data_IF_091208869541
#
_entry.id   IF_091208869541
#
_cell.length_a   1.000
_cell.length_b   1.000
_cell.length_c   1.000
_cell.angle_alpha   90.00
_cell.angle_beta   90.00
_cell.angle_gamma   90.00
#
_symmetry.space_group_name_H-M   'P 1'
#
loop_
_entity.id
_entity.type
_entity.pdbx_description
1 polymer ?
#
# COMPACT_ATOMS: atom_id res chain seq x y z
N UNK A 1 -53.90 16.11 11.57
CA UNK A 1 -53.27 15.36 10.89
C UNK A 1 -51.49 15.46 10.54
N UNK A 2 -50.79 15.21 11.65
CA UNK A 2 -49.46 15.73 10.75
C UNK A 2 -48.97 14.30 10.04
N UNK A 3 -48.90 14.80 8.99
CA UNK A 3 -47.64 13.78 8.10
C UNK A 3 -46.18 13.60 8.21
N UNK A 4 -45.67 12.35 8.65
CA UNK A 4 -44.55 12.16 8.46
C UNK A 4 -43.47 12.43 8.41
N UNK A 5 -42.19 12.83 8.55
CA UNK A 5 -41.16 12.65 7.71
C UNK A 5 -40.85 11.50 7.62
N UNK A 6 -41.20 11.24 6.04
CA UNK A 6 -40.52 9.79 5.37
C UNK A 6 -39.52 10.10 4.03
N UNK A 7 -39.42 11.02 3.99
CA UNK A 7 -38.86 11.74 2.41
C UNK A 7 -37.06 12.28 2.84
N UNK A 8 -36.70 12.03 3.95
CA UNK A 8 -35.06 11.72 4.09
C UNK A 8 -34.46 10.74 3.65
N UNK A 9 -34.31 10.51 1.94
CA UNK A 9 -33.78 9.48 1.25
C UNK A 9 -32.19 9.85 1.30
N UNK A 10 -31.44 9.44 2.21
CA UNK A 10 -30.40 9.70 2.63
C UNK A 10 -29.74 9.05 1.26
N UNK A 11 -28.40 10.01 0.92
CA UNK A 11 -28.04 9.32 -0.47
C UNK A 11 -27.32 8.23 -0.15
N UNK A 12 -27.00 6.87 -0.89
CA UNK A 12 -26.26 6.26 -0.61
C UNK A 12 -24.36 6.11 0.15
N UNK A 13 -23.75 5.92 1.02
CA UNK A 13 -22.83 6.04 0.76
C UNK A 13 -22.08 6.03 -0.12
N UNK A 14 -21.07 6.61 -1.01
CA UNK A 14 -20.01 6.17 -1.62
C UNK A 14 -19.21 4.36 -1.26
N UNK A 15 -19.07 3.81 -1.38
CA UNK A 15 -18.32 2.77 -1.07
C UNK A 15 -16.98 3.37 -0.42
N UNK A 16 -16.74 3.13 0.67
CA UNK A 16 -15.04 3.89 1.05
C UNK A 16 -14.52 2.52 0.30
N UNK A 17 -13.71 3.75 -0.66
CA UNK A 17 -12.50 2.23 -1.18
C UNK A 17 -11.27 3.03 -0.32
N UNK A 18 -10.17 2.16 -0.05
CA UNK A 18 -9.40 2.10 1.53
C UNK A 18 -8.18 2.78 0.24
N UNK A 19 -8.38 3.85 -0.47
CA UNK A 19 -7.09 4.05 -1.10
C UNK A 19 -5.56 4.24 -0.36
N UNK A 20 -5.52 4.83 0.91
CA UNK A 20 -4.59 4.78 2.23
C UNK A 20 -3.88 3.52 2.11
N UNK A 21 -4.70 1.84 1.99
CA UNK A 21 -3.83 0.39 1.85
C UNK A 21 -3.16 0.39 0.79
N UNK A 22 -3.49 1.26 -0.42
CA UNK A 22 -2.77 0.45 -2.18
C UNK A 22 -1.77 1.68 -2.10
N UNK A 23 -2.30 2.89 -1.69
CA UNK A 23 -0.67 3.78 -1.86
C UNK A 23 0.35 3.44 -0.87
N UNK A 24 -0.16 2.89 0.44
CA UNK A 24 1.04 2.59 1.54
C UNK A 24 1.50 1.07 1.02
N UNK A 25 0.54 0.35 0.84
CA UNK A 25 1.50 -0.47 -0.27
C UNK A 25 2.52 -0.67 -1.21
N UNK A 26 2.35 0.15 -2.09
CA UNK A 26 2.74 0.89 -3.20
C UNK A 26 4.21 1.37 -2.93
N UNK A 27 3.88 2.07 -2.03
CA UNK A 27 5.10 2.65 -1.41
C UNK A 27 6.41 2.17 -0.73
N UNK A 28 5.60 0.91 -0.23
CA UNK A 28 6.67 0.52 0.83
C UNK A 28 7.17 -0.85 -0.26
N UNK A 29 6.52 -1.09 -1.57
CA UNK A 29 7.19 -2.17 -2.07
C UNK A 29 8.31 -1.30 -3.35
N UNK A 30 8.31 0.04 -3.30
CA UNK A 30 9.19 0.60 -4.07
C UNK A 30 10.47 0.77 -3.27
N UNK A 31 10.29 1.39 -2.03
CA UNK A 31 11.23 1.23 -1.16
C UNK A 31 12.02 -0.09 -0.46
N UNK A 32 11.57 -1.08 -0.71
CA UNK A 32 11.73 -2.35 -0.67
C UNK A 32 12.65 -2.86 -1.71
N UNK A 33 12.06 -2.35 -2.68
CA UNK A 33 12.90 -3.26 -4.00
C UNK A 33 14.37 -2.02 -4.29
N UNK A 34 14.06 -1.39 -3.68
CA UNK A 34 15.29 0.18 -4.05
C UNK A 34 16.38 -0.70 -2.90
N UNK A 35 16.41 -0.75 -1.73
CA UNK A 35 16.87 -1.47 -0.55
C UNK A 35 17.16 -2.72 -1.13
N UNK A 36 16.35 -3.96 -1.82
CA UNK A 36 17.08 -4.94 -2.25
C UNK A 36 17.79 -4.34 -3.29
N UNK A 37 17.61 -3.80 -4.36
CA UNK A 37 18.85 -3.84 -5.25
C UNK A 37 19.93 -2.96 -4.91
N UNK A 38 20.06 -2.14 -3.54
CA UNK A 38 21.02 -1.29 -3.05
C UNK A 38 22.05 -2.26 -2.27
N UNK A 39 20.89 -3.51 -1.24
CA UNK A 39 22.33 -4.69 -0.76
C UNK A 39 22.96 -5.82 -1.63
N UNK A 40 22.33 -5.42 -3.10
CA UNK A 40 23.06 -6.39 -4.04
C UNK A 40 24.07 -5.78 -4.75
N UNK A 41 24.00 -4.85 -4.44
CA UNK A 41 25.06 -3.82 -4.67
C UNK A 41 25.14 -2.95 -6.29
N UNK A 42 23.31 -2.87 -6.82
CA UNK A 42 23.37 -2.62 -7.93
C UNK A 42 23.21 -1.49 -8.04
N UNK A 43 22.97 -0.89 -7.15
CA UNK A 43 22.66 0.94 -7.08
C UNK A 43 23.60 1.28 -6.24
N UNK A 44 24.54 2.25 -6.97
CA UNK A 44 25.91 2.79 -6.31
C UNK A 44 25.42 3.96 -5.85
N UNK A 45 25.83 4.61 -4.78
CA UNK A 45 26.23 6.42 -4.14
C UNK A 45 25.67 6.04 -2.97
N UNK A 46 25.13 5.03 -2.39
CA UNK A 46 24.81 5.36 -0.82
C UNK A 46 25.53 4.36 0.05
N UNK A 47 25.66 4.35 1.04
CA UNK A 47 26.39 3.53 1.80
C UNK A 47 25.56 1.88 2.04
N UNK A 48 24.46 2.34 2.04
CA UNK A 48 23.91 0.88 1.91
C UNK A 48 24.03 -0.09 1.06
N UNK A 49 25.02 0.54 -0.30
CA UNK A 49 25.08 -0.33 -1.47
C UNK A 49 26.21 -1.38 -1.01
N UNK A 50 25.65 -3.19 -1.56
CA UNK A 50 26.56 -4.03 -1.16
C UNK A 50 26.67 -4.33 0.09
N UNK A 51 25.96 -4.29 1.08
CA UNK A 51 25.48 -4.72 2.36
C UNK A 51 24.17 -5.61 2.15
N UNK A 52 24.61 -7.22 2.59
CA UNK A 52 23.43 -7.89 2.76
C UNK A 52 22.30 -7.40 3.35
N UNK A 53 22.88 -7.04 4.81
CA UNK A 53 21.52 -6.78 5.28
C UNK A 53 20.18 -5.89 4.50
N UNK A 54 20.77 -5.11 3.76
CA UNK A 54 19.69 -4.32 2.79
C UNK A 54 18.89 -4.93 2.37
N UNK A 55 19.45 -6.10 1.48
CA UNK A 55 18.54 -6.85 0.99
C UNK A 55 17.80 -7.63 1.49
N UNK A 56 18.28 -8.66 2.60
CA UNK A 56 16.92 -9.32 3.99
C UNK A 56 15.88 -7.75 3.94
N UNK A 57 16.19 -6.87 4.16
CA UNK A 57 15.03 -5.42 5.04
C UNK A 57 14.42 -5.41 3.95
N UNK A 58 14.79 -5.00 2.48
CA UNK A 58 14.63 -4.91 1.51
C UNK A 58 12.96 -5.33 1.02
N UNK A 59 13.95 -7.15 0.63
CA UNK A 59 13.21 -7.87 0.35
C UNK A 59 12.18 -8.42 1.56
N UNK A 60 12.23 -8.00 2.78
CA UNK A 60 10.93 -8.08 3.61
C UNK A 60 9.48 -7.04 3.72
N UNK A 61 10.73 -6.00 3.51
CA UNK A 61 9.13 -4.55 2.92
C UNK A 61 8.84 -4.95 2.01
N UNK A 62 9.43 -5.06 0.69
CA UNK A 62 8.48 -5.19 -0.35
C UNK A 62 7.72 -6.46 -0.35
N UNK A 63 8.11 -7.56 0.32
CA UNK A 63 6.63 -8.60 0.69
C UNK A 63 5.56 -8.10 1.48
N UNK A 64 6.22 -7.31 2.32
CA UNK A 64 4.86 -6.71 3.09
C UNK A 64 3.85 -5.94 2.48
N UNK A 65 4.88 -4.90 1.37
CA UNK A 65 4.75 -3.63 0.87
C UNK A 65 3.12 -4.56 -0.63
N UNK A 66 3.76 -5.96 -1.13
CA UNK A 66 3.35 -6.12 -1.89
C UNK A 66 1.64 -7.07 -1.14
N UNK A 67 2.06 -7.73 -0.29
CA UNK A 67 0.23 -7.80 0.73
C UNK A 67 -0.41 -6.87 1.25
N UNK A 68 0.09 -5.74 1.61
CA UNK A 68 -0.90 -4.32 1.53
C UNK A 68 -1.51 -3.92 0.30
N UNK A 69 -0.86 -3.98 -1.19
CA UNK A 69 -1.10 -3.90 -2.23
C UNK A 69 -2.05 -4.75 -2.21
N UNK A 70 -2.21 -5.86 -2.58
CA UNK A 70 -2.87 -7.07 -3.05
C UNK A 70 -4.22 -6.92 -2.37
N UNK A 71 -4.11 -6.59 -0.45
CA UNK A 71 -5.48 -6.63 -0.58
C UNK A 71 -6.56 -5.32 -0.52
N UNK A 72 -5.10 -4.31 -0.64
CA UNK A 72 -6.01 -2.71 -1.31
C UNK A 72 -6.93 -2.85 -2.24
N UNK A 73 -6.21 -3.84 -3.31
CA UNK A 73 -6.78 -4.05 -4.82
C UNK A 73 -7.89 -4.68 -4.86
N UNK A 74 -7.89 -5.55 -4.07
CA UNK A 74 -8.89 -6.07 -3.72
C UNK A 74 -10.53 -6.05 -3.46
N UNK A 75 -10.16 -5.34 -2.35
CA UNK A 75 -11.13 -4.40 -1.26
C UNK A 75 -11.78 -3.52 -2.28
N UNK A 76 -11.16 -3.00 -3.31
CA UNK A 76 -11.81 -1.67 -3.92
C UNK A 76 -12.50 -2.41 -5.15
N UNK A 77 -12.64 -3.77 -5.74
CA UNK A 77 -13.13 -4.72 -6.40
C UNK A 77 -14.79 -5.34 -5.97
N UNK A 78 -14.91 -5.25 -4.51
CA UNK A 78 -16.18 -5.79 -4.05
C UNK A 78 -17.41 -4.40 -4.18
#
# INVERSE_FOLDING_TARGET
>A
MTSPNSAESRPPRPPARKPGLVIAGALMLLVGGVWFMQGLGSLAGSPMTGVIFWSWAGGALALVGLVFLVRGLRSGRA
#
